data_IF_575843721793
#
_entry.id   IF_575843721793
#
_cell.length_a   1.000
_cell.length_b   1.000
_cell.length_c   1.000
_cell.angle_alpha   90.00
_cell.angle_beta   90.00
_cell.angle_gamma   90.00
#
_symmetry.space_group_name_H-M   'P 1'
#
loop_
_entity.id
_entity.type
_entity.pdbx_description
1 polymer ?
#
# COMPACT_ATOMS: atom_id res chain seq x y z
N UNK A 1 6.89 12.66 -1.24
CA UNK A 1 6.54 11.00 -1.52
C UNK A 1 5.52 11.23 -1.35
N UNK A 2 4.30 10.24 -1.83
CA UNK A 2 2.60 10.12 -1.21
C UNK A 2 2.94 8.54 -1.53
N UNK A 3 3.04 7.69 -0.54
CA UNK A 3 2.54 5.98 -0.43
C UNK A 3 1.31 6.13 0.28
N UNK A 4 0.39 5.45 -0.65
CA UNK A 4 -0.66 4.79 -0.59
C UNK A 4 -0.90 3.68 -1.17
N UNK A 5 -2.47 3.46 -1.00
CA UNK A 5 -3.11 2.15 -1.82
C UNK A 5 -4.08 2.85 -2.37
N UNK A 6 -4.07 2.44 -3.75
CA UNK A 6 -5.00 2.82 -4.75
C UNK A 6 -6.70 1.90 -4.27
N UNK A 7 -7.61 3.25 -4.18
CA UNK A 7 -8.76 3.23 -3.38
C UNK A 7 -9.66 2.02 -4.70
N UNK A 8 -9.67 1.81 -5.90
CA UNK A 8 -10.14 1.12 -6.86
C UNK A 8 -9.58 -0.45 -6.57
N UNK A 9 -8.25 -0.15 -6.40
CA UNK A 9 -7.75 -1.89 -6.58
C UNK A 9 -8.15 -2.47 -5.19
N UNK A 10 -8.06 -2.01 -4.15
CA UNK A 10 -8.47 -1.88 -2.66
C UNK A 10 -9.79 -2.96 -2.72
N UNK A 11 -11.02 -1.81 -3.21
CA UNK A 11 -12.28 -2.53 -3.31
C UNK A 11 -12.58 -3.61 -3.86
N UNK A 12 -12.27 -3.83 -5.19
CA UNK A 12 -11.92 -4.65 -6.62
C UNK A 12 -11.08 -6.11 -6.26
N UNK A 13 -10.30 -6.31 -5.34
CA UNK A 13 -9.35 -7.13 -5.58
C UNK A 13 -9.73 -7.57 -4.10
N UNK A 14 -9.47 -6.75 -2.83
CA UNK A 14 -9.77 -7.35 -1.64
C UNK A 14 -8.39 -7.45 -0.83
N UNK A 15 -7.94 -6.94 0.16
CA UNK A 15 -6.95 -7.62 0.35
C UNK A 15 -7.44 -8.76 1.37
N UNK A 16 -6.33 -9.69 1.45
CA UNK A 16 -6.46 -10.84 1.86
C UNK A 16 -5.20 -11.64 3.00
N UNK A 17 -5.79 -12.33 3.88
CA UNK A 17 -5.10 -13.14 4.84
C UNK A 17 -4.24 -13.91 4.20
N UNK A 18 -3.09 -13.74 4.32
CA UNK A 18 -1.94 -14.74 3.60
C UNK A 18 -1.06 -15.41 4.65
N UNK A 19 -0.30 -16.56 4.67
CA UNK A 19 1.14 -16.75 5.11
C UNK A 19 2.02 -17.16 4.36
N UNK A 20 2.81 -16.58 4.42
CA UNK A 20 4.59 -16.66 3.44
C UNK A 20 5.33 -17.48 4.53
N UNK A 21 6.00 -18.41 4.16
CA UNK A 21 6.83 -19.87 4.50
C UNK A 21 8.12 -19.60 3.24
N UNK A 22 9.23 -18.97 3.78
CA UNK A 22 10.79 -18.59 3.65
C UNK A 22 12.03 -20.03 4.15
N UNK A 23 12.81 -20.60 3.49
CA UNK A 23 12.96 -21.47 3.95
C UNK A 23 14.74 -20.27 3.59
N UNK A 24 15.96 -20.35 4.15
CA UNK A 24 16.95 -19.95 4.26
C UNK A 24 18.46 -19.91 5.23
N UNK A 25 19.26 -20.73 4.27
CA UNK A 25 20.55 -21.19 5.34
C UNK A 25 20.29 -22.46 6.51
N UNK A 26 19.43 -23.22 6.81
CA UNK A 26 18.62 -23.82 7.63
C UNK A 26 17.98 -23.46 8.36
N UNK A 27 17.27 -22.17 8.29
CA UNK A 27 16.16 -21.03 8.88
C UNK A 27 15.21 -21.35 8.34
N UNK A 28 13.79 -21.20 8.87
CA UNK A 28 12.43 -20.88 8.38
C UNK A 28 11.68 -19.94 9.04
N UNK A 29 11.41 -18.96 8.00
CA UNK A 29 10.65 -17.59 8.45
C UNK A 29 9.21 -18.33 8.22
N UNK A 30 8.59 -18.02 8.93
CA UNK A 30 6.96 -17.79 8.81
C UNK A 30 6.19 -16.81 8.96
N UNK A 31 5.17 -16.35 7.99
CA UNK A 31 4.80 -14.90 7.92
C UNK A 31 3.29 -14.68 7.53
N UNK A 32 2.63 -14.60 8.75
CA UNK A 32 1.33 -14.48 8.57
C UNK A 32 0.78 -13.43 8.68
N UNK A 33 -0.22 -12.51 8.19
CA UNK A 33 -0.60 -11.34 7.36
C UNK A 33 -2.09 -11.82 7.76
N UNK A 34 -2.58 -11.08 8.63
CA UNK A 34 -4.88 -11.10 8.85
C UNK A 34 -4.79 -9.16 8.82
N UNK A 35 -6.22 -9.28 7.51
CA UNK A 35 -5.96 -8.20 7.61
C UNK A 35 -7.90 -8.14 7.62
N UNK A 36 -7.80 -6.27 7.89
CA UNK A 36 -8.52 -6.08 8.40
C UNK A 36 -9.28 -4.54 7.86
N UNK A 37 -10.57 -4.53 7.43
CA UNK A 37 -11.03 -3.34 5.94
C UNK A 37 -11.52 -2.05 7.21
N UNK A 38 -11.24 -1.28 7.28
CA UNK A 38 -11.83 -0.38 7.59
C UNK A 38 -12.81 0.92 6.84
N UNK A 39 -14.07 0.59 6.08
CA UNK A 39 -14.39 1.54 5.01
C UNK A 39 -14.30 3.00 5.23
N UNK A 40 -14.84 3.44 6.41
CA UNK A 40 -15.62 4.46 6.83
C UNK A 40 -13.86 5.64 7.06
N UNK A 41 -12.98 4.63 7.52
CA UNK A 41 -11.75 5.43 7.54
C UNK A 41 -10.88 5.68 6.27
N UNK A 42 -10.99 5.05 5.46
CA UNK A 42 -10.10 4.59 4.24
C UNK A 42 -9.18 3.96 4.22
N UNK A 43 -8.64 3.05 5.44
CA UNK A 43 -7.78 2.16 5.88
C UNK A 43 -7.90 0.38 5.36
N UNK A 44 -6.94 -0.45 5.34
CA UNK A 44 -7.17 -1.72 5.64
C UNK A 44 -5.31 -1.85 6.26
N UNK A 45 -6.19 -2.20 7.21
CA UNK A 45 -5.49 -2.94 8.85
C UNK A 45 -4.43 -4.49 8.37
N UNK A 46 -3.05 -4.47 7.86
CA UNK A 46 -3.02 -5.44 8.20
C UNK A 46 -1.75 -5.52 9.03
N UNK A 47 -2.49 -6.58 10.09
CA UNK A 47 -1.66 -7.52 11.64
C UNK A 47 -0.50 -8.56 11.11
N UNK A 48 0.27 -8.78 11.13
CA UNK A 48 1.35 -9.57 10.60
C UNK A 48 2.70 -10.18 12.12
N UNK A 49 2.55 -11.44 12.15
CA UNK A 49 3.24 -12.24 12.54
C UNK A 49 4.65 -13.06 12.49
N UNK A 50 5.80 -12.76 12.78
CA UNK A 50 6.78 -13.57 11.97
C UNK A 50 7.53 -14.21 13.09
N UNK A 51 7.64 -15.17 12.75
CA UNK A 51 8.67 -16.60 13.32
C UNK A 51 9.68 -16.87 12.26
N UNK A 52 10.89 -17.12 13.47
CA UNK A 52 11.85 -17.67 12.26
C UNK A 52 12.24 -18.87 13.48
N UNK A 53 12.31 -19.87 12.38
CA UNK A 53 12.81 -21.53 13.41
C UNK A 53 13.54 -21.60 12.69
N UNK A 54 14.51 -22.75 13.99
CA UNK A 54 15.67 -23.48 13.14
C UNK A 54 15.89 -24.79 13.96
N UNK A 55 15.34 -25.22 13.32
CA UNK A 55 14.53 -26.84 13.19
C UNK A 55 12.86 -26.65 13.49
N UNK A 56 12.90 -27.36 14.85
CA UNK A 56 11.70 -27.20 15.70
C UNK A 56 11.50 -26.27 16.55
N UNK A 57 12.66 -25.50 16.56
CA UNK A 57 12.51 -24.32 17.83
C UNK A 57 12.38 -23.01 17.28
N UNK A 58 11.35 -22.34 17.66
CA UNK A 58 11.48 -20.50 17.42
C UNK A 58 12.27 -20.19 18.15
N UNK A 59 13.39 -19.44 17.06
CA UNK A 59 14.64 -18.54 17.58
C UNK A 59 14.41 -16.98 17.57
N UNK A 60 13.50 -16.72 16.78
CA UNK A 60 12.51 -15.22 16.83
C UNK A 60 11.37 -15.06 16.60
N UNK A 61 10.60 -13.94 17.03
CA UNK A 61 9.08 -13.72 17.25
C UNK A 61 9.52 -12.10 16.77
N UNK A 62 8.95 -11.91 15.89
CA UNK A 62 7.97 -10.34 16.20
C UNK A 62 6.50 -9.82 15.48
N UNK A 63 5.76 -9.06 15.99
CA UNK A 63 4.72 -8.77 15.78
C UNK A 63 4.15 -7.29 15.22
N UNK A 64 3.89 -6.89 14.15
CA UNK A 64 3.55 -5.39 13.72
C UNK A 64 2.32 -5.45 12.76
N UNK A 65 2.03 -3.96 13.28
CA UNK A 65 0.51 -3.79 12.82
C UNK A 65 0.58 -2.26 11.73
N UNK A 66 0.52 -2.71 10.60
CA UNK A 66 0.54 -1.14 9.20
C UNK A 66 -1.06 -0.96 9.16
N UNK A 67 -1.31 0.13 9.40
CA UNK A 67 -2.47 0.90 8.45
C UNK A 67 -2.18 1.35 7.22
N UNK A 68 -2.60 0.76 6.24
CA UNK A 68 -2.55 0.97 4.46
C UNK A 68 -3.38 1.99 4.43
N UNK A 69 -3.22 3.59 4.71
CA UNK A 69 -4.56 4.24 3.77
C UNK A 69 -4.73 3.95 2.66
N UNK A 70 -5.61 3.98 1.95
CA UNK A 70 -5.83 4.14 0.34
C UNK A 70 -6.55 5.21 -0.04
N UNK A 71 -6.45 5.95 -1.02
CA UNK A 71 -7.13 7.28 -1.50
C UNK A 71 -7.39 6.78 -3.05
N UNK A 72 -8.38 7.44 -3.46
CA UNK A 72 -9.23 7.40 -5.11
C UNK A 72 -8.43 9.09 -5.67
N UNK A 73 -8.28 8.44 -7.14
CA UNK A 73 -7.62 10.00 -7.97
C UNK A 73 -8.19 11.23 -7.66
N UNK A 74 -9.67 11.58 -7.57
CA UNK A 74 -10.47 12.82 -7.07
C UNK A 74 -9.85 13.23 -5.71
N UNK A 75 -9.46 12.33 -4.70
CA UNK A 75 -9.22 13.25 -3.58
C UNK A 75 -7.85 13.40 -3.68
N UNK A 76 -6.80 12.95 -4.12
CA UNK A 76 -5.72 13.19 -4.99
C UNK A 76 -5.58 14.69 -4.97
N UNK A 77 -5.98 14.42 -6.07
CA UNK A 77 -6.61 16.08 -7.12
C UNK A 77 -6.81 17.08 -6.39
N UNK A 78 -7.59 16.85 -5.16
CA UNK A 78 -8.44 18.17 -4.48
C UNK A 78 -7.29 18.34 -3.56
N UNK A 79 -5.92 17.20 -2.59
CA UNK A 79 -4.98 17.62 -1.53
C UNK A 79 -4.14 18.18 -2.56
N UNK A 80 -3.78 17.86 -3.66
CA UNK A 80 -3.03 18.67 -4.64
C UNK A 80 -3.02 19.76 -4.46
N UNK A 81 -4.70 20.40 -4.85
CA UNK A 81 -4.91 21.69 -5.55
C UNK A 81 -5.08 22.19 -4.68
N UNK A 82 -5.26 21.83 -2.93
CA UNK A 82 -5.37 22.67 -1.52
C UNK A 82 -3.82 23.21 -1.36
N UNK A 83 -3.01 22.11 -2.11
CA UNK A 83 -1.45 22.45 -1.45
C UNK A 83 -1.10 23.21 -2.68
N UNK A 84 -1.65 23.89 -3.39
CA UNK A 84 -1.00 24.62 -4.51
C UNK A 84 0.07 24.18 -5.95
N UNK A 85 -0.63 22.53 -5.64
CA UNK A 85 0.17 21.29 -6.57
C UNK A 85 -1.24 21.50 -7.85
N UNK A 86 -0.31 21.15 -9.12
CA UNK A 86 -1.82 20.53 -10.08
C UNK A 86 -1.08 18.88 -10.71
N UNK A 87 -2.24 18.43 -10.69
CA UNK A 87 -1.44 17.03 -11.26
C UNK A 87 -1.30 17.08 -12.45
N UNK A 88 0.15 16.46 -12.62
CA UNK A 88 0.54 16.41 -14.00
C UNK A 88 0.20 14.89 -14.71
N UNK A 89 0.18 13.95 -13.54
CA UNK A 89 0.16 12.36 -14.06
C UNK A 89 -0.07 11.78 -12.70
N UNK A 90 -0.93 10.96 -13.10
CA UNK A 90 -1.51 9.62 -12.37
C UNK A 90 -1.42 8.39 -12.92
N UNK A 91 -0.49 7.14 -12.57
CA UNK A 91 -0.51 6.31 -13.15
C UNK A 91 0.20 5.01 -12.44
N UNK A 92 -0.03 3.86 -12.42
CA UNK A 92 0.27 2.94 -11.96
C UNK A 92 1.89 3.03 -11.91
N UNK A 93 2.94 2.53 -10.73
CA UNK A 93 3.99 2.28 -10.04
C UNK A 93 5.15 1.45 -11.44
N UNK A 94 5.43 2.46 -12.04
CA UNK A 94 6.58 1.56 -12.97
C UNK A 94 6.00 1.75 -14.54
N UNK A 95 4.90 2.44 -14.82
CA UNK A 95 4.40 2.77 -16.16
C UNK A 95 3.98 4.18 -16.17
N UNK A 96 4.68 5.35 -17.32
CA UNK A 96 4.16 6.64 -16.50
C UNK A 96 2.60 7.06 -18.14
N UNK A 97 2.54 5.85 -18.88
CA UNK A 97 1.92 6.49 -20.04
C UNK A 97 0.44 5.86 -20.29
N UNK A 98 0.04 5.07 -19.11
CA UNK A 98 -0.88 4.62 -18.48
C UNK A 98 -1.92 4.78 -17.57
N UNK A 99 -3.17 5.17 -17.74
CA UNK A 99 -4.28 5.25 -16.33
C UNK A 99 -4.33 4.15 -15.53
N UNK A 100 -4.19 4.17 -14.28
CA UNK A 100 -4.14 3.21 -13.46
C UNK A 100 -5.70 2.91 -13.18
N UNK A 101 -5.65 1.13 -13.65
CA UNK A 101 -7.39 0.56 -13.55
C UNK A 101 -7.14 -0.16 -11.77
N UNK A 102 -8.21 -0.68 -11.82
CA UNK A 102 -8.41 -1.16 -10.71
C UNK A 102 -7.61 -2.72 -10.04
N UNK A 103 -6.84 -2.90 -11.12
CA UNK A 103 -5.82 -4.39 -11.24
C UNK A 103 -4.43 -3.62 -10.11
N UNK A 104 -4.53 -1.86 -10.41
CA UNK A 104 -3.28 -1.78 -9.64
C UNK A 104 -3.28 -1.25 -8.48
N UNK A 105 -2.37 -1.95 -7.57
CA UNK A 105 -2.66 -1.79 -6.05
C UNK A 105 -1.57 -0.04 -5.71
N UNK A 106 -0.33 0.26 -6.56
CA UNK A 106 0.41 0.99 -6.36
C UNK A 106 0.29 1.88 -7.66
N UNK A 107 -0.10 3.20 -7.28
CA UNK A 107 0.13 4.29 -8.27
C UNK A 107 1.42 5.16 -7.99
N UNK A 108 1.43 6.12 -9.39
CA UNK A 108 2.78 6.89 -9.12
C UNK A 108 1.69 8.29 -9.44
N UNK A 109 1.93 9.54 -8.57
CA UNK A 109 1.60 10.82 -8.82
C UNK A 109 2.38 11.70 -9.03
N UNK A 110 2.20 12.64 -10.21
CA UNK A 110 3.33 13.46 -10.55
C UNK A 110 2.74 14.84 -10.38
N UNK A 111 3.09 15.39 -9.35
CA UNK A 111 2.64 16.80 -9.34
C UNK A 111 3.85 18.23 -9.47
N UNK A 112 3.14 19.48 -9.85
CA UNK A 112 3.92 20.77 -10.22
C UNK A 112 3.43 21.69 -9.46
N UNK A 113 3.78 22.65 -9.20
CA UNK A 113 3.62 24.02 -8.02
C UNK A 113 3.15 24.37 -9.26
N UNK A 114 1.76 25.03 -9.03
CA UNK A 114 0.93 26.37 -9.44
C UNK A 114 1.88 27.15 -9.88
N UNK A 115 2.22 28.08 -10.80
CA UNK A 115 2.55 29.58 -10.87
C UNK A 115 1.39 30.19 -10.08
N UNK A 116 2.33 31.16 -9.07
CA UNK A 116 1.09 32.36 -8.57
C UNK A 116 0.70 33.36 -8.83
N UNK A 117 -0.84 33.08 -9.71
CA UNK A 117 -1.15 34.70 -10.23
C UNK A 117 -0.96 35.84 -9.79
N UNK A 118 0.26 36.58 -10.27
CA UNK A 118 0.38 37.63 -9.82
C UNK A 118 -0.83 38.74 -10.25
#
# INVERSE_FOLDING_TARGET
MCDFWYGPAVLKQQARDRVKIVADGGDRIIRTSVVSTQPDRDIVLVSTHILRLRGDRVIAESEEMHPMRYFFQPEIDFFLSQAGLELIAFCPCGCLDVAPTDSHWNVSVVARAMEERR
#
